data_IF_880245189870
#
_entry.id   IF_880245189870
#
_cell.length_a   1.000
_cell.length_b   1.000
_cell.length_c   1.000
_cell.angle_alpha   90.00
_cell.angle_beta   90.00
_cell.angle_gamma   90.00
#
_symmetry.space_group_name_H-M   'P 1'
#
loop_
_entity.id
_entity.type
_entity.pdbx_description
1 polymer ?
#
# COMPACT_ATOMS: atom_id res chain seq x y z
N UNK A 1 33.47 -20.49 -14.11
CA UNK A 1 33.73 -19.56 -14.64
C UNK A 1 32.23 -18.33 -14.34
N UNK A 2 32.89 -17.56 -13.42
CA UNK A 2 31.74 -16.30 -13.33
C UNK A 2 32.12 -15.66 -14.36
N UNK A 3 31.14 -14.94 -15.24
CA UNK A 3 31.51 -13.57 -15.65
C UNK A 3 31.53 -11.88 -15.10
N UNK A 4 32.42 -11.43 -14.95
CA UNK A 4 32.13 -9.81 -14.16
C UNK A 4 30.74 -9.76 -14.71
N UNK A 5 30.02 -8.71 -14.27
CA UNK A 5 28.96 -7.69 -14.21
C UNK A 5 29.71 -6.51 -15.00
N UNK A 6 28.80 -6.14 -16.28
CA UNK A 6 29.62 -4.85 -16.75
C UNK A 6 29.23 -3.57 -15.31
N UNK A 7 30.55 -2.92 -15.90
CA UNK A 7 30.74 -2.01 -15.24
C UNK A 7 29.91 -0.93 -15.80
N UNK A 8 28.57 -0.03 -14.83
CA UNK A 8 27.22 0.59 -15.13
C UNK A 8 28.35 2.33 -14.84
N UNK A 9 28.56 2.66 -15.80
CA UNK A 9 28.80 4.35 -16.45
C UNK A 9 27.97 5.35 -15.77
N UNK A 10 27.89 5.27 -14.70
CA UNK A 10 27.14 7.02 -13.70
C UNK A 10 27.84 7.81 -14.55
N UNK A 11 26.60 8.54 -15.86
CA UNK A 11 26.43 9.97 -16.49
C UNK A 11 26.28 10.76 -15.48
N UNK A 12 27.08 12.11 -15.20
CA UNK A 12 26.32 12.98 -14.06
C UNK A 12 25.15 13.29 -14.67
N UNK A 13 24.06 13.34 -14.03
CA UNK A 13 22.59 14.09 -14.56
C UNK A 13 22.81 15.53 -14.62
N UNK A 14 21.89 15.82 -15.85
CA UNK A 14 22.05 17.26 -15.76
C UNK A 14 21.07 17.36 -14.94
N UNK A 15 20.74 18.34 -13.74
CA UNK A 15 19.55 18.49 -13.00
C UNK A 15 18.21 19.53 -13.41
N UNK A 16 17.17 18.93 -13.95
CA UNK A 16 16.11 19.26 -14.20
C UNK A 16 15.59 20.98 -13.16
N UNK A 17 15.93 22.54 -13.85
CA UNK A 17 15.53 23.47 -13.45
C UNK A 17 14.95 23.15 -12.19
N UNK A 18 15.05 23.45 -11.15
CA UNK A 18 14.20 23.67 -9.31
C UNK A 18 12.85 24.28 -9.69
N UNK A 19 13.21 25.61 -10.47
CA UNK A 19 11.90 26.42 -10.31
C UNK A 19 10.77 25.57 -11.40
N UNK A 20 10.66 25.19 -12.65
CA UNK A 20 9.57 24.74 -12.91
C UNK A 20 8.50 23.80 -12.51
N UNK A 21 9.48 22.87 -11.85
CA UNK A 21 9.00 21.80 -10.78
C UNK A 21 8.23 22.56 -9.57
N UNK A 22 8.16 23.47 -9.31
CA UNK A 22 7.65 24.06 -7.51
C UNK A 22 6.67 24.67 -8.50
N UNK A 23 6.55 25.51 -9.41
CA UNK A 23 4.69 25.61 -10.30
C UNK A 23 4.24 24.63 -10.67
N UNK A 24 4.56 23.70 -11.33
CA UNK A 24 3.50 23.04 -11.73
C UNK A 24 3.21 21.75 -10.59
N UNK A 25 3.75 22.36 -9.36
CA UNK A 25 3.08 21.59 -8.19
C UNK A 25 2.01 22.18 -8.03
N UNK A 26 2.31 23.52 -7.26
CA UNK A 26 1.40 24.84 -6.59
C UNK A 26 0.21 24.30 -7.70
N UNK A 27 0.11 25.02 -9.04
CA UNK A 27 -0.80 24.96 -9.61
C UNK A 27 -1.64 23.60 -9.94
N UNK A 28 -1.39 22.73 -10.15
CA UNK A 28 -1.37 21.36 -9.80
C UNK A 28 -2.34 20.60 -8.83
N UNK A 29 -2.32 21.31 -7.54
CA UNK A 29 -2.77 20.76 -6.14
C UNK A 29 -4.55 20.95 -6.07
N UNK A 30 -4.89 22.09 -6.79
CA UNK A 30 -6.36 21.83 -6.42
C UNK A 30 -7.10 20.78 -7.67
N UNK A 31 -6.65 20.62 -8.52
CA UNK A 31 -6.95 19.81 -10.09
C UNK A 31 -7.09 18.04 -8.93
N UNK A 32 -5.48 18.16 -8.48
CA UNK A 32 -5.35 16.80 -7.62
C UNK A 32 -6.28 16.14 -6.86
N UNK A 33 -5.91 17.52 -5.70
CA UNK A 33 -7.28 17.33 -5.05
C UNK A 33 -8.88 17.11 -5.10
N UNK A 34 -9.16 17.59 -6.12
CA UNK A 34 -10.87 17.47 -6.66
C UNK A 34 -10.70 15.86 -7.59
N UNK A 35 -9.65 15.43 -8.24
CA UNK A 35 -9.55 14.17 -9.22
C UNK A 35 -9.47 13.29 -7.79
N UNK A 36 -9.10 13.21 -6.77
CA UNK A 36 -8.60 12.51 -5.51
C UNK A 36 -9.97 12.16 -4.90
N UNK A 37 -10.87 13.52 -4.51
CA UNK A 37 -12.11 13.33 -3.86
C UNK A 37 -12.78 12.50 -4.78
N UNK A 38 -13.41 13.29 -6.21
CA UNK A 38 -13.72 11.90 -7.38
C UNK A 38 -13.72 10.85 -6.88
N UNK A 39 -12.47 10.39 -6.95
CA UNK A 39 -11.73 8.80 -6.90
C UNK A 39 -12.16 8.38 -5.93
N UNK A 40 -11.69 8.87 -4.75
CA UNK A 40 -12.11 8.49 -3.21
C UNK A 40 -13.75 8.21 -2.80
N UNK A 41 -14.55 8.86 -3.41
CA UNK A 41 -15.77 8.35 -3.67
C UNK A 41 -16.14 7.93 -4.44
N UNK A 42 -15.96 7.05 -5.32
CA UNK A 42 -16.27 6.33 -6.29
C UNK A 42 -15.52 5.15 -5.99
N UNK A 43 -14.24 5.01 -5.05
CA UNK A 43 -13.83 3.44 -4.82
C UNK A 43 -14.72 3.41 -3.18
N UNK A 44 -14.75 4.47 -2.69
CA UNK A 44 -15.67 4.34 -1.22
C UNK A 44 -17.27 3.81 -1.83
N UNK A 45 -18.06 4.20 -2.61
CA UNK A 45 -19.39 3.65 -3.30
C UNK A 45 -18.48 2.51 -4.10
N UNK A 46 -18.02 1.75 -4.96
CA UNK A 46 -17.91 0.24 -4.83
C UNK A 46 -17.54 -0.50 -3.78
N UNK A 47 -16.69 -0.31 -2.65
CA UNK A 47 -16.73 -0.56 -1.38
C UNK A 47 -17.99 -1.15 -0.56
N UNK A 48 -18.91 -0.26 -0.45
CA UNK A 48 -20.19 -0.42 0.04
C UNK A 48 -21.10 -1.20 -0.64
N UNK A 49 -21.01 -1.55 -2.31
CA UNK A 49 -21.33 -1.91 -3.00
C UNK A 49 -21.21 -3.28 -2.47
N UNK A 50 -19.97 -3.89 -2.63
CA UNK A 50 -19.24 -5.19 -2.26
C UNK A 50 -19.03 -5.62 -0.97
N UNK A 51 -20.03 -4.59 0.27
CA UNK A 51 -19.62 -5.26 1.70
C UNK A 51 -21.03 -5.13 1.85
N UNK A 52 -22.03 -4.40 1.43
CA UNK A 52 -23.40 -4.29 1.69
C UNK A 52 -24.73 -4.26 0.62
N UNK A 53 -24.26 -4.05 -0.54
CA UNK A 53 -25.75 -4.14 -1.44
C UNK A 53 -25.72 -5.27 -1.67
N UNK A 54 -23.97 -5.96 -2.83
CA UNK A 54 -24.00 -6.94 -2.98
C UNK A 54 -22.88 -7.39 -2.72
N UNK A 55 -22.92 -8.03 -1.69
CA UNK A 55 -21.83 -8.65 -0.61
C UNK A 55 -20.82 -9.76 -1.52
N UNK A 56 -19.57 -9.77 -1.43
CA UNK A 56 -18.78 -10.92 -1.90
C UNK A 56 -18.82 -12.07 -0.70
N UNK A 57 -19.34 -12.98 -0.90
CA UNK A 57 -19.49 -14.61 0.00
C UNK A 57 -18.05 -15.12 0.18
N UNK A 58 -17.67 -16.36 0.96
CA UNK A 58 -16.64 -16.75 1.03
C UNK A 58 -16.50 -17.72 0.11
N UNK A 59 -15.40 -18.36 -0.18
CA UNK A 59 -15.25 -19.37 -0.88
C UNK A 59 -15.51 -19.22 -2.53
N UNK A 60 -14.79 -17.83 -2.62
CA UNK A 60 -14.84 -17.76 -3.89
C UNK A 60 -13.48 -17.88 -4.57
N UNK A 61 -12.45 -18.05 -4.24
CA UNK A 61 -11.41 -18.79 -4.42
C UNK A 61 -11.08 -20.15 -3.65
N UNK A 62 -10.54 -20.97 -3.50
CA UNK A 62 -9.82 -21.82 -2.73
C UNK A 62 -8.68 -21.64 -2.32
N UNK A 63 -8.19 -22.68 -0.65
CA UNK A 63 -7.41 -22.18 -0.62
C UNK A 63 -5.94 -22.58 -1.17
N UNK A 64 -6.03 -23.18 -2.42
CA UNK A 64 -4.53 -23.55 -3.00
C UNK A 64 -4.73 -21.96 -4.36
N UNK A 65 -5.56 -20.88 -3.81
CA UNK A 65 -5.31 -19.95 -5.17
C UNK A 65 -4.17 -19.31 -5.03
N UNK A 66 -3.29 -18.48 -5.79
CA UNK A 66 -2.41 -17.78 -6.20
C UNK A 66 -2.82 -16.38 -4.88
N UNK A 67 -3.85 -16.23 -4.67
CA UNK A 67 -4.22 -15.04 -4.05
C UNK A 67 -4.20 -15.29 -2.44
N UNK A 68 -4.22 -16.54 -2.14
CA UNK A 68 -3.73 -17.02 -1.06
C UNK A 68 -2.72 -17.90 -0.49
N UNK A 69 -2.33 -18.19 -1.52
CA UNK A 69 -0.73 -18.65 -1.16
C UNK A 69 0.26 -18.00 -1.31
N UNK A 70 0.11 -16.69 -2.12
CA UNK A 70 1.33 -15.84 -2.39
C UNK A 70 2.40 -16.29 -3.69
N UNK A 71 2.00 -17.79 -4.15
CA UNK A 71 2.61 -18.41 -4.95
C UNK A 71 2.41 -18.27 -6.46
N UNK A 72 3.19 -17.98 -6.95
CA UNK A 72 3.77 -18.54 -8.74
C UNK A 72 2.94 -19.59 -9.14
N UNK A 73 2.16 -19.77 -9.86
CA UNK A 73 1.71 -20.91 -10.73
C UNK A 73 2.68 -21.47 -11.58
N UNK A 74 3.55 -20.99 -12.11
CA UNK A 74 4.54 -21.63 -12.92
C UNK A 74 5.57 -21.74 -12.55
N UNK A 75 6.12 -20.82 -11.31
CA UNK A 75 7.31 -21.30 -11.14
C UNK A 75 7.57 -21.72 -9.14
N UNK A 76 6.13 -22.08 -8.66
CA UNK A 76 6.21 -22.74 -7.81
C UNK A 76 6.53 -22.03 -6.10
N UNK A 77 7.44 -20.60 -7.05
CA UNK A 77 7.78 -19.66 -6.05
C UNK A 77 7.16 -18.19 -5.39
N UNK A 78 7.38 -17.72 -4.39
CA UNK A 78 7.00 -16.21 -3.66
C UNK A 78 6.46 -15.32 -4.94
N UNK A 79 5.40 -15.24 -5.72
CA UNK A 79 5.31 -14.17 -6.53
C UNK A 79 6.29 -12.72 -5.93
N UNK A 80 6.22 -12.50 -4.93
CA UNK A 80 6.44 -11.11 -4.54
C UNK A 80 7.99 -10.43 -4.73
N UNK A 81 8.83 -11.46 -5.03
CA UNK A 81 10.18 -10.46 -5.27
C UNK A 81 10.04 -10.32 -7.13
N UNK A 82 9.56 -10.94 -7.70
CA UNK A 82 9.46 -10.88 -9.13
C UNK A 82 8.54 -9.70 -9.12
N UNK A 83 7.72 -9.35 -8.17
CA UNK A 83 6.73 -8.15 -8.82
C UNK A 83 7.96 -7.03 -7.82
N UNK A 84 8.81 -7.01 -7.60
CA UNK A 84 9.79 -5.57 -7.51
C UNK A 84 9.87 -4.54 -8.53
N UNK A 85 9.41 -3.79 -8.98
CA UNK A 85 9.53 -3.12 -9.90
C UNK A 85 10.83 -1.86 -9.55
N UNK A 86 11.37 -1.05 -8.14
CA UNK A 86 12.03 -0.25 -8.31
C UNK A 86 12.67 -0.99 -6.76
N UNK A 87 13.67 -0.80 -6.47
CA UNK A 87 14.47 -1.04 -5.18
C UNK A 87 15.72 0.02 -5.11
N UNK A 88 15.56 1.17 -3.66
CA UNK A 88 16.90 1.88 -3.48
C UNK A 88 17.80 0.93 -3.08
N UNK A 89 19.41 1.38 -3.42
CA UNK A 89 20.39 0.59 -3.16
C UNK A 89 20.60 0.51 -1.89
N UNK A 90 21.74 -0.36 -0.99
CA UNK A 90 21.19 -0.71 0.37
C UNK A 90 22.79 0.23 0.42
N UNK A 91 22.52 1.57 1.51
CA UNK A 91 23.40 1.86 1.86
C UNK A 91 24.45 1.49 2.57
N UNK A 92 25.77 2.01 3.35
CA UNK A 92 26.68 1.45 4.01
C UNK A 92 26.28 0.80 5.51
N UNK A 93 24.85 1.37 5.73
CA UNK A 93 24.24 0.76 6.61
C UNK A 93 23.42 -0.37 6.59
N UNK A 94 23.76 -1.31 5.62
CA UNK A 94 22.82 -2.19 4.87
C UNK A 94 22.95 -3.30 5.72
N UNK A 95 23.63 -3.52 6.48
CA UNK A 95 23.70 -4.29 8.20
C UNK A 95 22.82 -4.12 8.98
N UNK A 96 22.18 -2.85 9.33
CA UNK A 96 21.57 -2.39 10.34
C UNK A 96 19.88 -2.92 10.03
N UNK A 97 19.42 -3.56 8.85
CA UNK A 97 18.28 -3.08 8.11
C UNK A 97 18.21 -4.53 7.53
N UNK A 98 16.61 -4.87 8.22
CA UNK A 98 16.49 -6.47 7.40
C UNK A 98 16.55 -6.69 5.94
N UNK A 99 16.95 -7.59 5.55
CA UNK A 99 16.97 -8.65 4.31
C UNK A 99 15.86 -7.69 3.43
N UNK A 100 15.90 -7.57 2.05
CA UNK A 100 14.78 -6.93 1.25
C UNK A 100 13.37 -8.03 1.12
N UNK A 101 14.10 -9.75 0.65
CA UNK A 101 12.91 -10.66 1.25
C UNK A 101 12.44 -10.82 2.08
N UNK A 102 12.94 -10.57 3.62
CA UNK A 102 12.27 -10.61 4.62
C UNK A 102 11.27 -9.31 4.56
N UNK A 103 11.43 -8.25 4.36
CA UNK A 103 10.76 -6.98 4.46
C UNK A 103 9.28 -7.66 3.28
N UNK A 104 9.65 -7.56 1.96
CA UNK A 104 9.19 -8.31 0.79
C UNK A 104 7.75 -9.48 1.82
N UNK A 105 8.60 -10.65 1.96
CA UNK A 105 7.90 -11.69 2.02
C UNK A 105 7.12 -11.72 3.83
N UNK A 106 7.77 -10.90 4.82
CA UNK A 106 6.82 -11.38 5.44
C UNK A 106 5.70 -10.41 5.40
N UNK A 107 5.83 -8.92 4.70
CA UNK A 107 4.39 -8.31 4.51
C UNK A 107 3.21 -8.61 3.05
N UNK A 108 4.25 -9.70 2.50
CA UNK A 108 3.29 -10.43 1.30
C UNK A 108 2.49 -11.74 2.38
N UNK A 109 3.02 -12.61 2.82
CA UNK A 109 2.47 -13.65 3.79
C UNK A 109 1.41 -12.70 4.66
N UNK A 110 1.45 -11.91 5.23
CA UNK A 110 0.32 -11.35 6.20
C UNK A 110 -0.78 -10.52 5.07
N UNK A 111 -0.59 -10.31 3.81
CA UNK A 111 -1.81 -9.80 2.88
C UNK A 111 -2.55 -11.23 2.63
N UNK A 112 -1.36 -12.19 2.09
CA UNK A 112 -2.18 -13.51 1.54
C UNK A 112 -2.74 -14.18 2.87
N UNK A 113 -2.43 -13.91 3.80
CA UNK A 113 -3.39 -14.90 5.34
C UNK A 113 -4.98 -13.91 5.52
N UNK A 114 -4.89 -12.92 5.09
CA UNK A 114 -6.00 -11.94 4.59
C UNK A 114 -6.68 -12.65 3.84
N UNK A 115 -6.90 -12.73 2.73
CA UNK A 115 -7.20 -13.27 1.48
C UNK A 115 -7.41 -14.77 2.07
N UNK A 116 -6.56 -15.40 2.57
CA UNK A 116 -6.78 -17.30 3.35
C UNK A 116 -8.58 -17.09 3.76
N UNK A 117 -8.73 -16.05 5.05
CA UNK A 117 -9.70 -15.82 5.97
C UNK A 117 -11.29 -16.34 5.14
N UNK A 118 -10.97 -15.92 3.66
CA UNK A 118 -12.22 -15.61 2.95
C UNK A 118 -12.45 -17.00 2.22
N UNK A 119 -11.74 -17.67 1.89
CA UNK A 119 -11.40 -19.34 0.69
C UNK A 119 -12.01 -20.30 2.00
N UNK A 120 -11.84 -19.94 3.17
CA UNK A 120 -12.17 -21.01 4.43
C UNK A 120 -13.90 -21.14 4.30
N UNK A 121 -14.77 -22.61 3.38
CA UNK A 121 -15.72 -22.41 3.58
C UNK A 121 -16.06 -24.00 4.70
N UNK A 122 -17.12 -24.02 5.91
CA UNK A 122 -17.99 -22.92 6.32
C UNK A 122 -17.81 -21.37 6.61
N UNK A 123 -18.23 -20.29 6.09
CA UNK A 123 -17.68 -18.85 6.36
C UNK A 123 -17.40 -19.22 8.04
N UNK A 124 -16.49 -18.23 8.18
CA UNK A 124 -15.94 -17.65 9.52
C UNK A 124 -17.40 -16.40 9.91
N UNK A 125 -17.37 -16.44 11.19
CA UNK A 125 -18.10 -15.27 11.62
C UNK A 125 -17.86 -14.13 11.27
N UNK A 126 -18.15 -12.61 11.57
CA UNK A 126 -17.32 -11.59 11.41
C UNK A 126 -17.47 -11.69 13.45
N UNK A 127 -15.86 -10.98 13.38
CA UNK A 127 -15.68 -10.85 14.92
C UNK A 127 -13.84 -11.13 15.20
N UNK A 128 -13.09 -11.43 15.64
CA UNK A 128 -12.22 -11.08 16.28
C UNK A 128 -11.06 -12.35 15.27
N UNK A 129 -11.69 -13.30 14.87
CA UNK A 129 -11.24 -14.44 13.45
C UNK A 129 -11.32 -13.38 12.41
N UNK A 130 -12.31 -13.25 11.97
CA UNK A 130 -12.76 -12.42 10.77
C UNK A 130 -13.01 -10.99 11.11
N UNK A 131 -12.27 -10.18 10.86
CA UNK A 131 -11.90 -8.74 11.40
C UNK A 131 -12.21 -7.62 10.20
N UNK A 132 -12.66 -8.50 9.21
CA UNK A 132 -13.13 -7.63 7.59
C UNK A 132 -13.91 -8.45 7.12
N UNK A 133 -15.00 -7.30 6.40
CA UNK A 133 -15.26 -8.33 5.24
C UNK A 133 -14.83 -9.26 4.50
N UNK A 134 -15.55 -10.30 3.72
CA UNK A 134 -14.78 -10.89 2.67
C UNK A 134 -14.35 -10.30 1.37
N UNK A 135 -15.12 -9.16 0.82
CA UNK A 135 -14.76 -8.34 -0.09
C UNK A 135 -13.29 -6.99 0.22
N UNK A 136 -13.19 -6.68 1.64
CA UNK A 136 -11.76 -6.28 1.99
C UNK A 136 -11.02 -7.15 1.47
N UNK A 137 -11.21 -8.61 2.00
CA UNK A 137 -9.94 -9.60 2.31
C UNK A 137 -9.86 -10.24 0.73
N UNK A 138 -9.95 -10.02 0.05
CA UNK A 138 -9.95 -10.41 -1.38
C UNK A 138 -9.25 -8.97 -2.20
N UNK A 139 -9.85 -7.91 -1.95
CA UNK A 139 -9.00 -6.77 -2.10
C UNK A 139 -7.51 -6.70 -1.77
N UNK A 140 -7.12 -7.52 -1.29
CA UNK A 140 -5.71 -7.61 -0.35
C UNK A 140 -4.86 -8.51 -1.50
N UNK A 141 -5.81 -9.37 -1.92
CA UNK A 141 -4.93 -9.96 -3.47
C UNK A 141 -4.69 -9.14 -4.36
N UNK A 142 -5.10 -8.74 -4.62
CA UNK A 142 -4.78 -7.24 -5.89
C UNK A 142 -3.76 -6.38 -4.90
N UNK A 143 -3.76 -6.11 -3.87
CA UNK A 143 -2.50 -5.58 -2.77
C UNK A 143 -1.31 -6.39 -2.50
N UNK A 144 -1.18 -7.14 -2.64
CA UNK A 144 0.49 -8.03 -3.16
C UNK A 144 0.42 -9.09 -4.12
N UNK A 145 -0.40 -9.58 -4.77
CA UNK A 145 -0.11 -10.72 -5.74
C UNK A 145 -0.27 -9.81 -7.15
N UNK A 146 -1.26 -9.25 -7.50
CA UNK A 146 -1.16 -8.16 -8.55
C UNK A 146 -0.30 -6.81 -8.47
N UNK A 147 0.29 -6.15 -7.38
CA UNK A 147 0.81 -5.11 -7.39
C UNK A 147 2.12 -4.86 -7.74
N UNK A 148 2.61 -3.48 -7.71
CA UNK A 148 4.34 -3.23 -8.59
C UNK A 148 4.64 -2.86 -6.89
N UNK A 149 5.75 -3.47 -6.84
CA UNK A 149 6.38 -3.57 -5.31
C UNK A 149 7.55 -2.30 -5.20
N UNK A 150 7.43 -1.56 -4.50
CA UNK A 150 9.10 -0.29 -4.29
C UNK A 150 9.33 -0.61 -2.96
N UNK A 151 10.89 -0.84 -3.19
CA UNK A 151 11.38 -0.89 -1.57
C UNK A 151 12.49 0.17 -1.31
N UNK A 152 11.95 0.82 -0.42
CA UNK A 152 12.53 2.14 0.54
C UNK A 152 13.55 1.87 1.83
N UNK A 153 14.95 2.66 1.99
CA UNK A 153 15.13 2.24 3.62
C UNK A 153 14.24 3.44 4.42
N UNK A 154 14.23 4.25 4.04
CA UNK A 154 12.86 4.99 5.02
C UNK A 154 11.87 5.87 4.14
N UNK A 155 11.54 7.30 4.81
CA UNK A 155 10.56 8.08 4.14
C UNK A 155 10.92 9.26 3.89
N UNK A 156 12.92 9.58 4.51
CA UNK A 156 13.12 10.73 3.36
C UNK A 156 13.91 10.59 2.15
N UNK A 157 14.59 9.13 2.24
CA UNK A 157 14.88 8.58 0.81
C UNK A 157 13.45 8.03 -0.12
N UNK A 158 12.55 7.90 0.07
CA UNK A 158 11.28 7.58 -0.53
C UNK A 158 10.68 8.86 -1.17
N UNK A 159 10.69 9.65 0.02
CA UNK A 159 10.43 11.22 -0.61
C UNK A 159 11.02 12.21 -1.63
N UNK A 160 12.72 11.72 -1.68
CA UNK A 160 13.22 11.61 -2.74
C UNK A 160 13.12 11.46 -3.93
N UNK A 161 12.94 10.53 -3.92
CA UNK A 161 12.26 9.59 -4.87
C UNK A 161 10.70 9.91 -5.54
N UNK A 162 9.71 10.17 -4.50
CA UNK A 162 8.51 10.34 -5.07
C UNK A 162 8.32 11.65 -5.85
N UNK A 163 9.01 12.35 -5.17
CA UNK A 163 9.08 13.89 -5.50
C UNK A 163 9.87 14.40 -7.17
N UNK A 164 10.52 13.67 -7.10
CA UNK A 164 11.16 13.53 -8.27
C UNK A 164 9.87 13.65 -9.66
N UNK A 165 10.73 14.53 -10.27
CA UNK A 165 8.99 14.65 -11.43
C UNK A 165 9.52 13.59 -12.42
N UNK A 166 10.46 12.69 -12.49
CA UNK A 166 11.09 11.93 -13.86
C UNK A 166 10.37 10.32 -13.06
N UNK A 167 10.46 10.32 -11.75
CA UNK A 167 10.24 8.88 -11.25
C UNK A 167 8.44 8.91 -10.88
N UNK A 168 7.92 10.02 -10.71
CA UNK A 168 6.62 10.18 -10.78
C UNK A 168 5.64 9.70 -12.25
N UNK A 169 6.00 10.53 -13.17
CA UNK A 169 5.86 9.85 -14.37
C UNK A 169 6.04 8.42 -14.72
N UNK A 170 7.08 7.94 -14.16
CA UNK A 170 7.53 6.71 -14.42
C UNK A 170 6.35 5.89 -13.61
N UNK A 171 5.82 6.07 -12.46
CA UNK A 171 5.46 5.45 -11.57
C UNK A 171 3.46 5.55 -12.29
N UNK A 172 3.17 6.90 -12.62
CA UNK A 172 2.33 6.69 -13.71
C UNK A 172 2.01 6.04 -15.04
N UNK A 173 3.12 5.80 -15.66
CA UNK A 173 3.51 5.48 -16.71
C UNK A 173 3.01 3.79 -16.43
N UNK A 174 3.70 3.34 -15.21
CA UNK A 174 3.47 1.67 -14.96
C UNK A 174 2.28 1.55 -14.74
N UNK A 175 1.72 2.42 -13.44
CA UNK A 175 0.08 2.19 -13.41
C UNK A 175 -1.03 2.27 -14.50
N UNK A 176 -0.64 3.05 -15.40
CA UNK A 176 -1.31 3.08 -16.63
C UNK A 176 -1.24 1.83 -17.31
N UNK A 177 0.02 1.16 -17.72
CA UNK A 177 0.34 0.37 -18.72
C UNK A 177 -0.38 -0.92 -18.29
N UNK A 178 0.32 -1.48 -16.30
CA UNK A 178 0.05 -2.45 -15.85
C UNK A 178 -1.36 -2.54 -15.32
N UNK A 179 -2.16 -1.08 -15.28
CA UNK A 179 -3.00 -1.13 -14.42
C UNK A 179 -2.68 -2.38 -13.36
N UNK A 180 -1.74 -1.59 -12.11
CA UNK A 180 -1.98 -2.54 -10.85
C UNK A 180 -1.64 -1.29 -9.61
N UNK A 181 -1.91 -1.52 -8.80
CA UNK A 181 -2.09 -1.25 -7.72
C UNK A 181 -0.05 -1.17 -7.10
N UNK A 182 -0.01 -0.23 -6.14
CA UNK A 182 1.27 0.29 -5.92
C UNK A 182 1.50 0.04 -4.33
N UNK A 183 2.61 -0.87 -4.10
CA UNK A 183 2.97 -1.17 -2.71
C UNK A 183 4.65 -0.92 -2.58
N UNK A 184 4.29 0.18 -1.37
CA UNK A 184 5.76 0.80 -0.82
C UNK A 184 5.95 0.14 0.22
N UNK A 185 7.29 -0.42 0.37
CA UNK A 185 7.78 -1.27 1.69
C UNK A 185 8.95 -0.27 2.41
N UNK A 186 9.36 -0.50 3.20
CA UNK A 186 9.99 0.22 3.28
C UNK A 186 11.08 -0.60 5.08
N UNK A 187 12.38 -0.55 4.90
CA UNK A 187 13.27 -1.56 5.42
C UNK A 187 13.08 -1.07 6.90
N UNK A 188 13.07 0.25 7.15
CA UNK A 188 13.32 0.84 8.56
C UNK A 188 12.25 0.56 9.29
N UNK A 189 11.77 -0.49 10.35
CA UNK A 189 10.62 -1.17 11.06
C UNK A 189 10.34 0.05 12.27
N UNK A 190 11.37 1.07 12.76
CA UNK A 190 11.51 2.01 13.70
C UNK A 190 11.48 3.38 12.90
N UNK A 191 10.18 3.60 13.21
CA UNK A 191 9.84 5.00 12.35
C UNK A 191 8.75 5.90 13.17
N UNK A 192 9.27 6.97 12.48
CA UNK A 192 7.48 8.36 13.24
C UNK A 192 6.63 8.22 13.05
N UNK A 193 5.61 7.81 13.40
CA UNK A 193 4.08 7.55 13.05
C UNK A 193 3.66 8.81 12.17
N UNK A 194 4.22 10.44 12.77
CA UNK A 194 4.36 11.45 11.86
C UNK A 194 4.86 11.26 11.00
N UNK A 195 6.24 11.50 10.43
CA UNK A 195 6.65 11.09 9.25
C UNK A 195 6.16 10.30 8.24
N UNK A 196 5.84 8.91 8.87
CA UNK A 196 5.01 8.16 8.02
C UNK A 196 3.66 9.09 7.23
N UNK A 197 2.53 9.41 8.32
CA UNK A 197 1.60 10.51 7.86
C UNK A 197 1.66 11.70 7.17
N UNK A 198 3.14 12.01 6.99
CA UNK A 198 3.11 13.36 6.31
C UNK A 198 3.82 12.60 4.94
N UNK A 199 4.72 11.37 4.98
CA UNK A 199 4.72 10.76 3.56
C UNK A 199 3.54 10.09 2.87
N UNK A 200 2.47 9.79 3.71
CA UNK A 200 1.06 9.14 3.32
C UNK A 200 0.68 10.35 2.48
N UNK A 201 -0.01 11.12 2.95
CA UNK A 201 -0.39 12.92 2.34
C UNK A 201 0.64 13.33 1.28
N UNK A 202 1.65 13.42 1.16
CA UNK A 202 3.03 13.53 0.12
C UNK A 202 2.28 12.92 -0.98
N UNK A 203 1.98 11.54 -1.25
CA UNK A 203 1.76 10.55 -1.90
C UNK A 203 -0.13 10.71 -2.70
N UNK A 204 -0.51 11.53 -1.85
CA UNK A 204 -2.18 11.69 -1.79
C UNK A 204 -2.16 13.19 -2.56
N UNK A 205 -0.80 14.37 -2.46
CA UNK A 205 -0.79 15.77 -3.34
C UNK A 205 -0.49 14.97 -4.74
N UNK A 206 0.75 14.03 -5.11
CA UNK A 206 1.25 13.97 -6.35
C UNK A 206 0.42 13.24 -6.82
N UNK A 207 -0.40 12.15 -6.74
CA UNK A 207 -0.82 11.18 -7.56
C UNK A 207 -2.48 11.27 -7.53
N UNK A 208 -2.77 11.63 -6.89
CA UNK A 208 -4.89 12.38 -6.73
C UNK A 208 -5.15 10.31 -6.91
N UNK A 209 -4.81 9.49 -6.15
CA UNK A 209 -5.34 8.35 -5.15
C UNK A 209 -5.03 8.15 -3.68
N UNK A 210 -5.70 7.46 -3.27
CA UNK A 210 -5.93 7.33 -1.81
C UNK A 210 -4.63 6.41 -1.88
N UNK A 211 -4.11 6.56 -0.35
CA UNK A 211 -3.27 5.66 -0.11
C UNK A 211 -2.91 5.23 1.49
N UNK A 212 -3.08 4.36 2.04
CA UNK A 212 -3.48 3.68 3.23
C UNK A 212 -1.86 3.35 3.34
N UNK A 213 -1.80 3.70 4.94
CA UNK A 213 -0.55 3.65 5.47
C UNK A 213 -0.37 2.03 6.14
N UNK A 214 0.12 1.73 6.59
CA UNK A 214 0.08 0.10 7.59
C UNK A 214 1.57 -0.22 8.21
N UNK A 215 1.56 -0.54 9.58
CA UNK A 215 3.23 -1.01 10.10
C UNK A 215 3.28 -1.35 11.32
N UNK A 216 4.34 -1.53 12.10
CA UNK A 216 4.59 -2.89 13.02
C UNK A 216 3.75 -1.58 14.76
N UNK A 217 3.87 0.19 14.54
CA UNK A 217 3.59 0.62 15.40
C UNK A 217 2.19 1.10 15.71
N UNK A 218 1.56 1.49 16.43
CA UNK A 218 0.09 2.55 16.50
C UNK A 218 -0.50 2.67 14.89
N UNK A 219 -1.67 2.48 14.75
CA UNK A 219 -2.18 3.04 13.49
C UNK A 219 -1.52 4.74 12.81
N UNK A 220 -1.19 4.28 11.71
CA UNK A 220 -0.93 5.93 11.57
C UNK A 220 -2.04 6.25 10.47
N UNK A 221 -2.92 6.95 10.92
CA UNK A 221 -3.99 7.43 10.13
C UNK A 221 -5.17 6.47 10.26
N UNK A 222 -5.77 6.15 8.68
CA UNK A 222 -6.82 5.04 8.42
C UNK A 222 -5.91 3.67 8.62
N UNK A 223 -4.50 3.36 9.14
CA UNK A 223 -3.89 1.89 8.65
C UNK A 223 -3.84 1.10 9.52
N UNK A 224 -3.59 -0.17 9.35
CA UNK A 224 -3.73 -1.38 9.96
C UNK A 224 -2.17 -1.86 10.37
N UNK A 225 -2.02 -2.60 11.66
CA UNK A 225 -0.64 -3.11 12.27
C UNK A 225 -0.10 -4.11 10.77
N UNK A 226 0.99 -3.99 10.69
CA UNK A 226 1.68 -5.20 9.03
C UNK A 226 2.93 -5.20 9.72
N UNK A 227 4.05 -5.95 9.76
CA UNK A 227 5.39 -6.55 10.00
C UNK A 227 6.38 -5.38 9.69
N UNK A 228 6.36 -4.43 8.42
CA UNK A 228 7.49 -3.47 8.24
C UNK A 228 6.25 -2.18 7.59
N UNK A 229 6.28 -0.91 7.61
CA UNK A 229 5.94 0.13 7.31
C UNK A 229 5.87 -0.31 5.83
N UNK A 230 4.59 0.11 5.57
CA UNK A 230 4.09 -0.16 4.11
C UNK A 230 2.97 0.92 3.86
N UNK A 231 2.73 1.59 2.37
CA UNK A 231 2.32 2.42 1.75
C UNK A 231 2.04 1.85 0.97
N UNK A 232 0.34 1.49 0.63
CA UNK A 232 -0.05 1.30 -0.67
C UNK A 232 -1.18 2.31 -1.30
N UNK A 233 -0.93 2.30 -2.04
CA UNK A 233 -1.47 3.98 -3.30
C UNK A 233 -2.30 3.06 -3.82
N UNK A 234 -3.32 3.18 -3.96
CA UNK A 234 -4.88 2.83 -4.04
C UNK A 234 -5.35 3.45 -5.71
N UNK A 235 -4.66 3.03 -6.79
CA UNK A 235 -5.12 3.37 -8.20
C UNK A 235 -6.62 3.33 -8.74
N UNK A 236 -6.99 2.53 -7.81
CA UNK A 236 -8.53 2.07 -8.38
C UNK A 236 -8.83 0.72 -9.16
N UNK A 237 -8.11 -0.09 -9.81
CA UNK A 237 -7.61 -0.90 -10.58
C UNK A 237 -8.36 -2.22 -9.56
N UNK A 238 -8.09 -2.13 -8.11
CA UNK A 238 -8.13 -3.50 -7.33
C UNK A 238 -9.91 -3.76 -7.83
N UNK A 239 -10.93 -2.77 -8.12
CA UNK A 239 -12.38 -3.49 -8.30
C UNK A 239 -12.41 -4.11 -9.84
N UNK A 240 -12.03 -3.69 -10.61
CA UNK A 240 -12.08 -4.79 -11.89
C UNK A 240 -11.55 -6.25 -11.73
N UNK A 241 -10.02 -6.43 -10.54
CA UNK A 241 -9.67 -7.98 -10.14
C UNK A 241 -11.14 -8.63 -9.43
N UNK A 242 -11.48 -7.36 -7.99
CA UNK A 242 -12.41 -7.67 -7.15
C UNK A 242 -13.67 -8.36 -7.00
N UNK A 243 -14.29 -7.52 -8.63
CA UNK A 243 -15.60 -7.66 -9.25
C UNK A 243 -15.49 -8.86 -9.92
N UNK A 244 -14.45 -9.29 -10.71
CA UNK A 244 -14.59 -10.51 -11.72
C UNK A 244 -14.24 -11.99 -10.71
N UNK A 245 -14.24 -11.86 -9.34
CA UNK A 245 -14.12 -13.16 -9.14
C UNK A 245 -15.73 -13.70 -8.75
N UNK A 246 -16.92 -13.10 -9.03
CA UNK A 246 -17.93 -13.30 -9.19
C UNK A 246 -18.87 -13.62 -10.36
N UNK A 247 -17.61 -14.00 -11.65
CA UNK A 247 -18.31 -14.28 -12.43
C UNK A 247 -17.48 -15.62 -13.04
N UNK A 248 -18.05 -16.61 -13.54
CA UNK A 248 -17.66 -18.02 -13.89
C UNK A 248 -16.10 -17.87 -14.40
N UNK A 249 -15.25 -18.94 -13.74
CA UNK A 249 -13.80 -18.52 -14.43
C UNK A 249 -13.02 -17.08 -13.63
N UNK A 250 -13.91 -16.46 -13.13
CA UNK A 250 -13.08 -14.90 -12.30
C UNK A 250 -11.99 -15.60 -11.52
N UNK A 251 -11.79 -16.46 -10.37
CA UNK A 251 -10.94 -16.97 -9.82
C UNK A 251 -9.79 -16.91 -10.47
N UNK A 252 -9.50 -18.25 -11.74
CA UNK A 252 -8.12 -17.78 -12.66
C UNK A 252 -7.87 -16.64 -13.21
N UNK A 253 -8.95 -15.38 -13.82
CA UNK A 253 -8.72 -14.57 -14.36
C UNK A 253 -8.10 -13.64 -13.50
N UNK A 254 -7.81 -13.50 -12.77
CA UNK A 254 -7.40 -12.27 -11.99
C UNK A 254 -6.22 -12.46 -11.45
N UNK A 255 -5.48 -14.01 -11.58
CA UNK A 255 -4.14 -14.36 -11.15
C UNK A 255 -3.16 -13.31 -12.50
N UNK A 256 -2.26 -12.47 -11.90
CA UNK A 256 -1.80 -11.77 -13.30
C UNK A 256 0.03 -12.30 -13.06
N UNK A 257 0.42 -12.33 -13.89
CA UNK A 257 2.09 -12.59 -14.19
C UNK A 257 2.78 -12.29 -13.51
N UNK A 258 3.72 -11.98 -13.38
CA UNK A 258 5.49 -11.16 -12.84
C UNK A 258 4.88 -9.57 -13.76
N UNK A 259 5.55 -9.19 -12.98
CA UNK A 259 5.57 -7.29 -13.94
C UNK A 259 7.32 -7.92 -14.28
N UNK A 260 7.16 -7.28 -15.85
CA UNK A 260 8.57 -8.00 -16.55
C UNK A 260 9.54 -6.83 -16.10
N UNK A 261 10.48 -7.50 -15.80
CA UNK A 261 11.83 -6.93 -14.78
C UNK A 261 12.56 -6.23 -16.12
N UNK A 262 13.17 -5.02 -15.61
CA UNK A 262 13.63 -3.80 -16.66
C UNK A 262 13.14 -3.03 -17.23
N UNK A 263 11.38 -3.50 -17.38
CA UNK A 263 10.76 -2.14 -18.08
C UNK A 263 10.61 -1.13 -17.85
N UNK A 264 10.46 -0.66 -16.04
CA UNK A 264 10.25 0.35 -15.85
C UNK A 264 10.90 1.09 -14.67
N UNK A 265 10.95 2.11 -14.58
CA UNK A 265 12.55 2.64 -13.01
C UNK A 265 13.79 2.83 -13.91
N UNK A 266 14.07 2.71 -15.19
CA UNK A 266 15.70 1.92 -16.05
C UNK A 266 16.56 3.52 -15.44
N UNK A 267 15.42 5.01 -15.24
CA UNK A 267 16.84 5.76 -15.29
C UNK A 267 17.12 6.28 -13.93
N UNK A 268 18.04 7.42 -14.05
CA UNK A 268 18.24 7.75 -12.62
C UNK A 268 17.64 8.86 -12.24
N UNK A 269 17.27 8.42 -10.65
CA UNK A 269 16.15 9.04 -9.72
C UNK A 269 16.20 9.73 -8.42
N UNK A 270 15.67 9.75 -7.85
CA UNK A 270 16.21 10.69 -6.05
C UNK A 270 16.84 12.21 -6.33
N UNK A 271 16.04 12.77 -7.39
CA UNK A 271 16.44 14.41 -7.04
C UNK A 271 15.40 15.33 -6.20
N UNK A 272 14.56 14.84 -5.74
CA UNK A 272 13.71 15.17 -5.46
C UNK A 272 13.64 15.90 -4.08
N UNK A 273 12.83 16.61 -3.46
CA UNK A 273 12.56 16.55 -2.02
C UNK A 273 12.91 15.85 -0.96
N UNK A 274 13.64 15.84 0.16
CA UNK A 274 13.28 14.53 1.22
C UNK A 274 12.33 15.01 2.44
N UNK A 275 12.09 16.01 2.24
CA UNK A 275 10.97 16.38 2.97
C UNK A 275 8.85 16.81 2.95
N UNK A 276 8.21 16.71 4.00
CA UNK A 276 7.06 17.15 3.40
C UNK A 276 6.79 18.56 3.22
N UNK A 277 5.82 19.65 2.42
CA UNK A 277 5.68 20.27 2.40
C UNK A 277 4.48 20.91 3.61
N UNK A 278 4.12 22.18 3.47
CA UNK A 278 2.99 22.12 4.32
C UNK A 278 0.98 21.89 4.02
N UNK A 279 1.28 22.05 2.51
CA UNK A 279 -0.05 21.13 2.40
C UNK A 279 -0.23 19.48 2.62
N UNK A 280 0.70 19.02 2.81
CA UNK A 280 0.86 17.73 2.67
C UNK A 280 0.97 17.78 4.38
N UNK A 281 1.34 18.16 5.48
CA UNK A 281 1.61 18.50 6.60
C UNK A 281 0.12 18.68 6.98
N UNK A 282 -0.99 19.95 6.60
CA UNK A 282 -2.33 20.54 7.10
C UNK A 282 -3.02 19.14 6.16
N UNK A 283 -3.12 18.42 5.35
CA UNK A 283 -4.00 17.12 5.07
C UNK A 283 -3.73 16.30 5.49
N UNK A 284 -1.87 15.51 6.17
CA UNK A 284 -2.38 14.65 7.85
C UNK A 284 -2.72 15.01 8.80
N UNK A 285 -2.74 16.68 9.53
CA UNK A 285 -3.64 17.36 10.55
C UNK A 285 -5.07 16.96 10.68
N UNK A 286 -5.64 17.20 9.10
CA UNK A 286 -7.13 17.28 8.46
C UNK A 286 -7.63 15.74 9.11
N UNK A 287 -6.85 15.06 8.32
CA UNK A 287 -7.47 13.62 8.48
C UNK A 287 -7.20 12.59 9.53
N UNK A 288 -5.99 13.02 10.68
CA UNK A 288 -5.76 13.03 11.63
C UNK A 288 -6.87 13.40 12.38
N UNK A 289 -7.57 14.29 12.65
CA UNK A 289 -8.24 14.77 13.07
C UNK A 289 -10.11 14.35 12.52
N UNK A 290 -9.93 14.77 11.56
CA UNK A 290 -11.57 13.47 10.59
C UNK A 290 -11.65 12.12 11.37
N UNK A 291 -10.70 11.20 11.35
CA UNK A 291 -10.71 10.05 11.82
C UNK A 291 -10.69 9.98 13.27
N UNK A 292 -10.21 11.01 14.48
CA UNK A 292 -10.44 11.38 15.67
C UNK A 292 -11.61 11.74 16.68
N UNK A 293 -12.63 12.39 15.47
CA UNK A 293 -14.00 12.83 15.53
C UNK A 293 -15.06 11.50 14.60
N UNK A 294 -14.46 10.30 14.65
CA UNK A 294 -15.25 9.31 14.15
C UNK A 294 -14.89 8.55 16.05
N UNK A 295 -14.07 8.84 17.02
CA UNK A 295 -14.41 8.40 17.95
C UNK A 295 -14.20 6.43 18.40
N UNK A 296 -14.96 5.73 18.82
CA UNK A 296 -14.62 4.97 19.34
C UNK A 296 -15.14 3.94 18.10
N UNK A 297 -15.76 4.03 17.06
CA UNK A 297 -16.10 3.61 15.66
C UNK A 297 -14.50 3.59 15.05
N UNK A 298 -13.62 3.69 15.40
CA UNK A 298 -12.03 3.79 14.98
C UNK A 298 -11.69 3.49 13.70
N UNK A 299 -11.95 4.67 13.12
CA UNK A 299 -11.76 4.58 11.84
C UNK A 299 -11.65 3.66 10.88
N UNK A 300 -12.70 2.88 11.07
CA UNK A 300 -13.29 1.81 10.20
C UNK A 300 -15.17 2.28 9.18
N UNK A 301 -14.99 2.27 7.85
CA UNK A 301 -15.85 2.82 7.18
C UNK A 301 -16.61 1.75 7.50
N UNK A 302 -16.12 0.25 7.63
CA UNK A 302 -17.35 -0.72 7.56
C UNK A 302 -17.54 -1.99 7.87
N UNK A 303 -16.87 -1.79 9.17
CA UNK A 303 -17.13 -2.31 10.37
C UNK A 303 -16.99 -2.09 11.95
N UNK A 304 -17.60 -2.15 12.65
CA UNK A 304 -17.78 -2.12 14.08
C UNK A 304 -16.11 -2.05 14.57
N UNK A 305 -15.47 -1.45 15.21
CA UNK A 305 -14.41 -1.55 15.45
C UNK A 305 -14.71 -2.39 17.02
N UNK A 306 -15.82 -1.94 17.56
CA UNK A 306 -16.44 -2.40 19.19
C UNK A 306 -16.23 -4.22 18.83
N UNK A 307 -17.04 -4.75 18.09
CA UNK A 307 -16.93 -6.08 17.62
C UNK A 307 -15.68 -6.66 17.36
N UNK A 308 -14.91 -5.85 15.81
CA UNK A 308 -13.98 -6.46 15.51
C UNK A 308 -12.93 -6.34 16.19
N UNK A 309 -12.66 -5.95 17.23
CA UNK A 309 -11.19 -5.86 18.29
C UNK A 309 -11.61 -5.78 19.71
N UNK A 310 -12.90 -6.51 19.69
CA UNK A 310 -12.99 -6.48 21.21
C UNK A 310 -12.22 -6.95 22.56
N UNK A 311 -11.26 -7.93 21.54
CA UNK A 311 -10.29 -8.30 22.10
C UNK A 311 -9.18 -7.70 22.62
N UNK A 312 -8.49 -6.25 21.62
CA UNK A 312 -7.57 -5.84 21.77
C UNK A 312 -8.29 -4.84 22.89
N UNK A 313 -9.52 -4.31 22.97
CA UNK A 313 -9.80 -3.41 23.13
C UNK A 313 -10.20 -3.36 25.25
N UNK A 314 -10.34 -4.72 25.46
CA UNK A 314 -10.62 -5.32 26.86
C UNK A 314 -8.69 -5.52 27.03
N UNK A 315 -7.80 -6.03 26.18
CA UNK A 315 -6.87 -6.23 27.23
C UNK A 315 -6.49 -4.79 27.16
N UNK A 316 -6.29 -3.53 26.19
CA UNK A 316 -5.56 -2.35 26.57
C UNK A 316 -6.30 -1.90 27.75
N UNK A 317 -7.68 -2.04 28.24
CA UNK A 317 -8.62 -1.43 28.84
C UNK A 317 -7.65 -1.92 30.50
N UNK A 318 -7.60 -3.90 30.14
CA UNK A 318 -6.94 -4.15 31.49
C UNK A 318 -5.47 -3.66 31.98
N UNK A 319 -4.82 -3.25 31.04
CA UNK A 319 -3.42 -2.95 31.12
C UNK A 319 -3.30 -1.13 31.67
N UNK A 320 -4.56 -0.33 31.62
CA UNK A 320 -4.55 0.29 32.35
C UNK A 320 -4.36 1.56 30.64
N UNK A 321 -4.01 1.22 30.02
CA UNK A 321 -3.73 1.88 28.72
C UNK A 321 -5.20 2.69 27.64
N UNK A 322 -5.44 3.92 26.87
CA UNK A 322 -5.86 4.83 27.11
C UNK A 322 -6.22 4.13 25.33
N UNK A 323 -7.92 4.13 24.98
CA UNK A 323 -8.43 3.51 23.88
C UNK A 323 -7.99 4.52 23.09
N UNK A 324 -6.68 5.34 22.60
CA UNK A 324 -6.29 5.32 21.06
C UNK A 324 -5.81 4.66 20.49
N UNK A 325 -7.02 4.89 19.34
CA UNK A 325 -6.66 3.49 18.24
C UNK A 325 -5.81 4.29 16.86
N UNK A 326 -5.56 5.66 17.31
CA UNK A 326 -4.40 6.06 16.57
C UNK A 326 -3.64 7.18 16.68
N UNK A 327 -2.27 6.47 15.99
CA UNK A 327 -0.78 7.44 16.51
C UNK A 327 -1.20 8.77 16.82
N UNK A 328 -1.07 9.66 17.88
CA UNK A 328 -0.94 11.48 17.84
C UNK A 328 0.17 11.74 16.67
N UNK A 329 -0.32 12.61 15.96
CA UNK A 329 0.12 13.41 15.09
C UNK A 329 1.23 15.09 15.79
#
# INVERSE_FOLDING_TARGET
MHAPAPAVFHRTPTRPSRAGGAVAYWAGLPFRWAYQMAHNGLAIARVIDITQVRPLPAGLIGPDHPWVTGLNPDTGEPVWEQNVVFRTPRGSDAADFPADADVIGKTGRLLADRVARSAVVPEIPVGPRRRMPHAINYMHGTSHYNSGIFVFTDFREAFSYFTDPRFRAEVVRFVRAERREVLVLFRQREYSPREFAYFVCCLRTLFAWNCNANGPKDRVLWGNKAPFAAANLLTGNWARDVYALKRPGGASAVVRPPVKAGEYFQGEYGGGRPHALWPEKLLAWGTYWRIRLRGAKGGMFFVDRREVYADEIARRAKLGLPDEPIARL
#
